data_IF_323273535544
#
_entry.id   IF_323273535544
#
_cell.length_a   1.000
_cell.length_b   1.000
_cell.length_c   1.000
_cell.angle_alpha   90.00
_cell.angle_beta   90.00
_cell.angle_gamma   90.00
#
_symmetry.space_group_name_H-M   'P 1'
#
loop_
_entity.id
_entity.type
_entity.pdbx_description
1 polymer ?
#
# COMPACT_ATOMS: atom_id res chain seq x y z
N UNK A 1 7.69 6.17 -14.10
CA UNK A 1 7.80 5.92 -12.63
C UNK A 1 6.78 7.22 -11.56
N UNK A 2 5.87 7.71 -12.01
CA UNK A 2 5.26 8.99 -11.24
C UNK A 2 4.06 8.58 -9.92
N UNK A 3 4.16 6.98 -9.66
CA UNK A 3 2.98 6.54 -8.83
C UNK A 3 3.70 5.63 -8.08
N UNK A 4 5.06 5.03 -8.05
CA UNK A 4 5.47 4.46 -6.72
C UNK A 4 5.04 4.62 -5.58
N UNK A 5 4.41 3.46 -4.63
CA UNK A 5 4.04 3.55 -3.76
C UNK A 5 2.50 4.48 -3.42
N UNK A 6 1.82 5.45 -4.64
CA UNK A 6 0.68 6.07 -4.61
C UNK A 6 -0.27 4.74 -4.16
N UNK A 7 -0.22 3.90 -4.76
CA UNK A 7 -1.70 2.59 -4.05
C UNK A 7 -1.31 2.26 -2.48
N UNK A 8 -0.06 2.25 -1.95
CA UNK A 8 -0.43 1.87 -0.96
C UNK A 8 -0.53 2.69 -0.01
N UNK A 9 -0.16 3.84 -0.10
CA UNK A 9 -1.06 5.02 0.85
C UNK A 9 -2.03 5.57 0.90
N UNK A 10 -2.79 5.54 -0.90
CA UNK A 10 -4.16 5.32 -0.79
C UNK A 10 -5.01 4.73 -0.05
N UNK A 11 -4.59 2.91 -0.19
CA UNK A 11 -5.48 1.34 1.32
C UNK A 11 -4.77 1.87 1.87
N UNK A 12 -3.96 2.14 2.64
CA UNK A 12 -3.25 2.06 3.84
C UNK A 12 -3.97 2.32 4.80
N UNK A 13 -4.53 1.65 6.09
CA UNK A 13 -5.46 1.87 6.87
C UNK A 13 -4.93 2.70 7.94
N UNK A 14 -4.13 3.69 8.29
CA UNK A 14 -3.48 4.74 9.23
C UNK A 14 -2.56 4.35 9.96
N UNK A 15 -1.79 2.76 9.74
CA UNK A 15 -1.40 2.41 11.00
C UNK A 15 -0.06 3.20 10.47
N UNK A 16 0.40 3.38 9.63
CA UNK A 16 1.54 4.01 8.66
C UNK A 16 1.77 4.90 8.54
N UNK A 17 0.90 5.84 9.32
CA UNK A 17 0.85 7.31 9.35
C UNK A 17 0.39 7.80 10.75
N UNK A 18 0.94 8.84 10.46
CA UNK A 18 1.42 9.90 12.08
C UNK A 18 0.28 10.65 12.65
N UNK A 19 -1.10 10.46 12.21
CA UNK A 19 -2.29 11.02 12.58
C UNK A 19 -3.22 9.98 12.67
N UNK A 20 -3.32 8.58 12.28
CA UNK A 20 -3.55 7.14 12.41
C UNK A 20 -4.88 7.34 11.36
N UNK A 21 -4.74 8.84 10.30
CA UNK A 21 -5.31 8.82 9.01
C UNK A 21 -5.43 7.60 8.15
N UNK A 22 -6.87 6.54 7.76
CA UNK A 22 -6.79 5.97 6.61
C UNK A 22 -6.28 6.91 5.24
N UNK A 23 -5.83 5.78 4.20
CA UNK A 23 -5.98 6.62 2.90
C UNK A 23 -7.62 6.56 2.65
N UNK A 24 -7.24 7.78 1.82
CA UNK A 24 -8.81 7.61 0.79
C UNK A 24 -9.33 6.43 0.23
N UNK A 25 -8.55 5.89 -0.17
CA UNK A 25 -9.39 4.46 -1.11
C UNK A 25 -9.38 3.33 -0.17
N UNK A 26 -9.07 3.19 1.21
CA UNK A 26 -9.13 2.47 2.60
C UNK A 26 -10.58 2.24 2.04
N UNK A 27 -11.44 2.91 2.49
CA UNK A 27 -12.71 3.04 2.54
C UNK A 27 -13.43 1.96 1.40
N UNK A 28 -12.84 1.86 0.01
CA UNK A 28 -13.69 1.18 -0.61
C UNK A 28 -12.85 -0.42 -0.76
N UNK A 29 -11.95 -0.97 0.57
CA UNK A 29 -11.77 -1.77 0.44
C UNK A 29 -12.86 -3.26 1.15
N UNK A 30 -14.17 -2.36 1.34
CA UNK A 30 -15.20 -3.29 1.71
C UNK A 30 -15.98 -2.70 2.79
N UNK A 31 -17.05 -3.25 3.36
CA UNK A 31 -17.77 -2.76 4.76
C UNK A 31 -17.15 -3.15 5.93
N UNK A 32 -17.10 -2.45 6.67
CA UNK A 32 -16.52 -2.26 8.25
C UNK A 32 -15.17 -3.56 8.75
N UNK A 33 -15.41 -5.00 8.62
CA UNK A 33 -14.58 -5.66 8.63
C UNK A 33 -13.85 -6.56 7.95
N UNK A 34 -14.81 -6.49 6.77
CA UNK A 34 -14.11 -6.58 4.90
C UNK A 34 -12.76 -5.72 4.81
N UNK A 35 -12.88 -4.55 5.26
CA UNK A 35 -11.57 -3.52 4.46
C UNK A 35 -10.48 -4.19 5.25
N UNK A 36 -10.19 -4.26 6.45
CA UNK A 36 -9.04 -5.40 6.70
C UNK A 36 -8.47 -6.94 6.14
N UNK A 37 -9.26 -7.53 5.81
CA UNK A 37 -9.29 -8.70 5.34
C UNK A 37 -8.90 -8.53 3.84
N UNK A 38 -9.30 -7.47 3.02
CA UNK A 38 -9.16 -7.17 2.09
C UNK A 38 -8.03 -6.42 1.87
N UNK A 39 -7.34 -5.34 2.66
CA UNK A 39 -6.64 -4.93 3.11
C UNK A 39 -5.09 -5.71 2.69
N UNK A 40 -5.43 -7.19 3.41
CA UNK A 40 -4.09 -7.95 3.87
C UNK A 40 -3.99 -8.85 2.26
N UNK A 41 -4.89 -8.68 1.54
CA UNK A 41 -5.04 -9.50 0.10
C UNK A 41 -3.78 -8.21 -0.68
N UNK A 42 -3.90 -7.16 -1.04
CA UNK A 42 -3.44 -6.13 -1.68
C UNK A 42 -2.14 -6.16 -1.04
N UNK A 43 -1.72 -6.39 0.40
CA UNK A 43 -0.28 -6.35 1.04
C UNK A 43 0.43 -7.62 0.75
N UNK A 44 -0.42 -8.70 0.36
CA UNK A 44 0.51 -10.18 0.00
C UNK A 44 0.64 -10.20 -1.05
N UNK A 45 -0.42 -9.64 -2.29
CA UNK A 45 0.16 -9.10 -4.04
C UNK A 45 1.33 -8.09 -3.77
N UNK A 46 1.53 -7.27 -2.96
CA UNK A 46 2.47 -6.10 -3.12
C UNK A 46 3.78 -7.21 -2.86
N UNK A 47 3.78 -7.84 -1.69
CA UNK A 47 4.76 -8.04 -0.72
C UNK A 47 4.44 -7.47 0.50
N UNK A 48 4.43 -8.23 1.54
CA UNK A 48 4.40 -7.41 2.79
C UNK A 48 5.46 -6.80 3.66
N UNK A 49 7.00 -7.10 2.77
CA UNK A 49 8.43 -6.34 3.06
C UNK A 49 8.08 -5.23 1.83
N UNK A 50 7.37 -5.09 1.57
CA UNK A 50 7.50 -4.08 0.12
C UNK A 50 6.12 -2.70 0.33
N UNK A 51 5.37 -2.89 1.32
CA UNK A 51 4.17 -2.03 1.85
C UNK A 51 5.29 -0.82 2.12
N UNK A 52 5.38 0.53 1.21
CA UNK A 52 6.03 1.50 1.86
C UNK A 52 4.71 2.64 1.87
N UNK A 53 5.17 3.65 2.52
CA UNK A 53 4.96 5.02 2.88
C UNK A 53 5.28 5.85 2.15
N UNK A 54 6.52 5.66 1.23
CA UNK A 54 7.76 6.62 0.54
C UNK A 54 6.66 7.08 -0.67
N UNK A 55 7.15 8.43 -0.83
CA UNK A 55 6.87 9.39 -2.60
C UNK A 55 7.67 8.51 -3.51
N UNK A 56 7.35 8.44 -4.33
CA UNK A 56 8.12 8.19 -5.88
C UNK A 56 9.60 8.51 -5.63
N UNK A 57 9.86 9.89 -5.30
CA UNK A 57 11.51 10.05 -5.34
C UNK A 57 12.38 9.78 -4.30
N UNK A 58 11.58 8.66 -3.29
CA UNK A 58 12.13 8.54 -2.05
C UNK A 58 12.61 6.98 -2.56
N UNK A 59 11.55 6.29 -3.48
CA UNK A 59 12.36 5.09 -4.14
C UNK A 59 13.22 4.09 -4.30
N UNK A 60 14.21 3.31 -4.03
CA UNK A 60 15.39 3.06 -4.84
C UNK A 60 15.30 1.71 -5.43
N UNK A 61 16.49 1.41 -6.34
CA UNK A 61 15.77 -0.10 -7.30
C UNK A 61 15.51 -0.99 -5.99
N UNK A 62 16.19 -0.82 -5.23
CA UNK A 62 16.05 -1.87 -3.69
C UNK A 62 14.75 -2.02 -3.57
N UNK A 63 14.12 -1.22 -3.34
CA UNK A 63 12.33 -1.00 -2.36
C UNK A 63 11.24 -1.45 -4.09
N UNK A 64 12.24 -1.26 -5.47
CA UNK A 64 11.54 -1.72 -6.11
C UNK A 64 11.41 -3.23 -6.45
N UNK A 65 12.29 -3.74 -6.19
CA UNK A 65 12.96 -5.15 -6.38
C UNK A 65 12.30 -6.03 -5.31
N UNK A 66 11.84 -5.77 -4.19
CA UNK A 66 10.66 -6.18 -3.64
C UNK A 66 9.54 -6.41 -4.03
N UNK A 67 8.87 -5.40 -4.43
CA UNK A 67 7.79 -5.67 -5.41
C UNK A 67 7.56 -6.93 -6.30
N UNK A 68 6.62 -7.79 -5.29
CA UNK A 68 6.79 -8.99 -5.87
C UNK A 68 5.12 -9.31 -6.88
N UNK A 69 4.46 -8.18 -7.01
CA UNK A 69 3.14 -7.69 -7.74
C UNK A 69 3.59 -7.99 -9.22
N UNK A 70 3.32 -9.07 -9.63
CA UNK A 70 3.72 -9.57 -11.22
C UNK A 70 2.78 -8.12 -12.07
N UNK A 71 3.62 -7.44 -13.18
CA UNK A 71 3.23 -7.00 -14.04
C UNK A 71 2.83 -8.16 -14.83
N UNK A 72 1.68 -8.11 -15.50
CA UNK A 72 1.06 -8.87 -16.84
C UNK A 72 1.83 -8.17 -18.02
#
# INVERSE_FOLDING_TARGET
>A
REEAGAMMRRLDDGSNTKDGQPGNMYRHLGRKEERAENLKLFKKWIGEDAWSMKKTAEYTEEDLRRIKAKQE
#
